data_IF_094456986379
#
_entry.id   IF_094456986379
#
_cell.length_a   1.000
_cell.length_b   1.000
_cell.length_c   1.000
_cell.angle_alpha   90.00
_cell.angle_beta   90.00
_cell.angle_gamma   90.00
#
_symmetry.space_group_name_H-M   'P 1'
#
loop_
_entity.id
_entity.type
_entity.pdbx_description
1 polymer ?
#
# COMPACT_ATOMS: atom_id res chain seq x y z
N UNK A 1 7.73 -1.12 18.90
CA UNK A 1 7.63 0.54 18.53
C UNK A 1 6.78 1.11 18.42
N UNK A 2 6.40 2.49 18.62
CA UNK A 2 5.40 2.99 18.18
C UNK A 2 6.32 3.48 17.09
N UNK A 3 5.39 3.77 15.72
CA UNK A 3 6.13 3.71 14.54
C UNK A 3 6.12 5.50 14.68
N UNK A 4 6.99 5.84 13.41
CA UNK A 4 7.31 7.14 13.41
C UNK A 4 5.74 7.76 12.75
N UNK A 5 5.51 8.93 13.08
CA UNK A 5 4.70 9.51 12.64
C UNK A 5 4.89 10.54 11.86
N UNK A 6 4.02 10.93 10.81
CA UNK A 6 4.47 11.89 9.87
C UNK A 6 4.25 13.30 10.31
N UNK A 7 5.36 14.03 10.12
CA UNK A 7 5.77 15.83 10.52
C UNK A 7 4.80 16.28 10.83
N UNK A 8 3.49 16.25 9.05
CA UNK A 8 2.58 16.83 9.04
C UNK A 8 1.35 16.79 9.66
N UNK A 9 1.35 15.46 10.22
CA UNK A 9 0.47 14.70 11.33
C UNK A 9 0.37 15.63 12.77
N UNK A 10 1.42 15.52 13.42
CA UNK A 10 2.05 15.99 14.64
C UNK A 10 1.69 17.71 14.58
N UNK A 11 2.24 18.30 13.18
CA UNK A 11 2.03 19.75 13.27
C UNK A 11 0.33 19.89 13.58
N UNK A 12 -0.18 19.19 12.80
CA UNK A 12 -1.44 19.19 12.98
C UNK A 12 -2.53 19.40 13.95
N UNK A 13 -2.10 18.42 14.75
CA UNK A 13 -2.84 18.00 16.04
C UNK A 13 -1.65 18.37 17.28
N UNK A 14 -1.01 19.25 17.49
CA UNK A 14 -0.50 19.40 19.05
C UNK A 14 0.13 19.39 19.84
N UNK A 15 -1.87 18.89 20.50
CA UNK A 15 -2.06 17.80 21.86
C UNK A 15 -1.16 16.44 21.27
N UNK A 16 -1.52 16.04 20.48
CA UNK A 16 -0.87 14.39 20.22
C UNK A 16 0.59 14.09 19.69
N UNK A 17 0.99 15.49 19.57
CA UNK A 17 2.48 15.73 19.49
C UNK A 17 3.34 15.80 21.25
N UNK A 18 2.69 16.26 22.13
CA UNK A 18 2.99 16.47 22.95
C UNK A 18 2.78 15.12 23.77
N UNK A 19 1.57 14.32 23.68
CA UNK A 19 1.35 13.53 23.94
C UNK A 19 2.47 11.85 23.50
N UNK A 20 2.84 11.90 22.21
CA UNK A 20 3.65 11.24 21.61
C UNK A 20 5.17 11.53 22.21
N UNK A 21 5.22 12.76 22.16
CA UNK A 21 6.72 13.22 22.95
C UNK A 21 6.85 12.35 24.29
N UNK A 22 5.72 12.83 25.04
CA UNK A 22 6.03 12.18 27.04
C UNK A 22 6.41 10.80 26.74
N UNK A 23 5.32 9.88 25.74
CA UNK A 23 5.22 8.78 25.54
C UNK A 23 6.70 7.90 25.34
N UNK A 24 7.25 8.47 24.30
CA UNK A 24 8.56 8.27 23.42
C UNK A 24 9.71 8.61 24.64
N UNK A 25 9.85 9.33 25.27
CA UNK A 25 10.72 10.34 26.23
C UNK A 25 10.67 10.01 27.37
N UNK A 26 9.64 9.21 27.83
CA UNK A 26 9.26 9.59 29.47
C UNK A 26 8.65 8.43 30.05
N UNK A 27 7.73 8.00 29.29
CA UNK A 27 6.74 7.02 29.72
C UNK A 27 7.27 5.55 29.15
N UNK A 28 7.86 5.15 28.07
CA UNK A 28 7.90 4.11 26.91
C UNK A 28 9.93 4.18 26.81
N UNK A 29 10.00 2.46 26.82
CA UNK A 29 11.23 2.27 26.36
C UNK A 29 11.04 2.40 24.73
N UNK A 30 12.18 2.15 23.95
CA UNK A 30 12.28 2.05 22.76
C UNK A 30 11.23 0.27 22.53
N UNK A 31 11.70 -0.51 23.20
CA UNK A 31 11.05 -1.58 22.95
C UNK A 31 9.79 -1.74 23.31
N UNK A 32 8.92 -1.09 23.92
CA UNK A 32 7.87 -0.13 24.45
C UNK A 32 7.48 -0.96 25.31
N UNK A 33 8.52 -0.99 26.69
CA UNK A 33 8.27 -1.38 27.99
C UNK A 33 8.15 0.05 29.03
N UNK A 34 7.64 -0.49 29.73
CA UNK A 34 8.16 1.37 30.71
C UNK A 34 8.31 1.25 31.27
N UNK A 35 9.31 2.94 31.22
CA UNK A 35 10.18 3.06 32.19
C UNK A 35 10.07 3.44 33.67
N UNK A 36 9.12 2.82 34.27
CA UNK A 36 8.69 2.79 35.78
C UNK A 36 9.41 1.51 36.33
N UNK A 37 10.41 2.06 36.86
CA UNK A 37 11.45 0.88 37.37
C UNK A 37 10.86 0.07 38.85
N UNK A 38 9.71 0.39 39.15
CA UNK A 38 9.15 -0.56 40.11
C UNK A 38 8.22 -1.28 39.80
N UNK A 39 7.48 -1.00 38.30
CA UNK A 39 6.34 -1.84 37.50
C UNK A 39 7.39 -2.51 36.65
N UNK A 40 8.34 -2.25 36.49
CA UNK A 40 9.30 -2.64 35.27
C UNK A 40 9.95 -4.01 36.56
N UNK A 41 10.05 -3.84 37.86
CA UNK A 41 10.72 -4.85 38.59
C UNK A 41 9.64 -6.06 38.67
N UNK A 42 8.32 -5.90 39.29
CA UNK A 42 7.68 -6.29 39.36
C UNK A 42 7.05 -7.71 37.87
N UNK A 43 7.23 -6.92 36.54
CA UNK A 43 7.19 -7.68 35.31
C UNK A 43 8.30 -8.56 34.90
N UNK A 44 9.49 -7.92 35.45
CA UNK A 44 10.74 -9.08 35.08
C UNK A 44 10.42 -10.02 36.48
N UNK A 45 9.87 -9.72 37.71
CA UNK A 45 9.70 -10.83 39.05
C UNK A 45 8.61 -11.85 38.00
N UNK A 46 7.50 -11.35 37.53
CA UNK A 46 6.91 -12.40 36.74
C UNK A 46 6.93 -13.18 35.90
N UNK A 47 7.89 -12.60 35.02
CA UNK A 47 8.70 -13.20 34.32
C UNK A 47 9.77 -14.37 34.26
N UNK A 48 10.32 -14.05 35.32
CA UNK A 48 11.22 -14.99 35.88
C UNK A 48 10.22 -16.46 36.25
N UNK A 49 9.35 -16.21 37.45
CA UNK A 49 8.51 -16.90 37.30
C UNK A 49 7.37 -17.74 36.71
N UNK A 50 6.86 -17.25 35.55
CA UNK A 50 6.50 -17.58 34.59
C UNK A 50 7.73 -18.42 33.39
N UNK A 51 8.90 -17.97 33.34
CA UNK A 51 9.87 -19.05 32.86
C UNK A 51 9.76 -20.26 33.64
N UNK A 52 10.35 -19.93 34.76
CA UNK A 52 10.37 -20.97 35.70
C UNK A 52 9.16 -22.40 35.81
N UNK A 53 8.12 -21.87 35.69
CA UNK A 53 7.19 -22.07 35.88
C UNK A 53 6.76 -23.13 34.42
N UNK A 54 6.68 -22.40 33.22
CA UNK A 54 7.07 -23.01 31.88
C UNK A 54 8.07 -24.16 31.70
N UNK A 55 8.90 -23.84 32.01
CA UNK A 55 10.16 -24.68 32.15
C UNK A 55 9.61 -26.58 32.64
N UNK A 56 9.45 -26.02 34.13
CA UNK A 56 8.98 -26.85 34.60
C UNK A 56 7.80 -27.51 34.23
N UNK A 57 7.02 -27.13 33.22
CA UNK A 57 5.64 -27.92 33.04
C UNK A 57 6.21 -28.49 31.37
N UNK A 58 7.05 -27.95 30.71
CA UNK A 58 7.64 -28.05 29.56
C UNK A 58 8.12 -29.67 29.84
N UNK A 59 9.28 -29.48 30.68
CA UNK A 59 10.37 -30.83 31.17
C UNK A 59 9.67 -32.20 31.62
N UNK A 60 8.40 -31.76 32.52
CA UNK A 60 7.66 -32.71 32.85
C UNK A 60 7.07 -33.41 31.70
N UNK A 61 6.42 -32.69 30.91
CA UNK A 61 5.49 -32.79 29.24
C UNK A 61 6.36 -33.83 28.73
N UNK A 62 7.66 -33.10 28.94
CA UNK A 62 8.62 -33.87 27.72
C UNK A 62 8.83 -35.16 28.30
N UNK A 63 8.99 -35.59 29.47
CA UNK A 63 9.24 -36.77 30.59
C UNK A 63 8.11 -37.61 30.04
N UNK A 64 6.89 -36.82 30.48
CA UNK A 64 5.90 -38.05 30.40
C UNK A 64 5.43 -38.55 29.43
N UNK A 65 5.53 -37.45 28.03
CA UNK A 65 5.53 -38.00 27.11
C UNK A 65 6.43 -39.27 26.31
N UNK A 66 7.81 -38.83 26.33
CA UNK A 66 8.87 -39.56 26.34
C UNK A 66 8.73 -41.37 27.10
N UNK A 67 7.77 -41.14 28.21
CA UNK A 67 7.76 -42.49 28.75
C UNK A 67 6.85 -42.88 28.43
N UNK A 68 5.55 -42.56 27.96
CA UNK A 68 4.75 -43.16 27.20
C UNK A 68 4.86 -43.76 25.90
N UNK A 69 5.69 -43.35 25.10
CA UNK A 69 6.48 -43.64 24.10
C UNK A 69 7.26 -44.43 23.89
N UNK A 70 7.98 -44.61 25.17
CA UNK A 70 9.45 -45.76 25.55
C UNK A 70 9.12 -47.08 25.08
N UNK A 71 7.81 -47.54 25.68
CA UNK A 71 7.45 -48.60 25.29
C UNK A 71 7.69 -49.81 23.93
N UNK A 72 6.79 -48.57 22.77
CA UNK A 72 6.90 -48.51 21.50
C UNK A 72 7.73 -48.31 20.64
N UNK A 73 9.27 -47.73 21.68
CA UNK A 73 10.24 -47.32 20.70
C UNK A 73 11.65 -48.17 20.93
N UNK A 74 11.83 -48.29 22.34
CA UNK A 74 12.85 -49.22 22.75
C UNK A 74 13.03 -50.23 23.04
N UNK A 75 13.86 -51.00 21.95
CA UNK A 75 14.22 -52.47 21.30
C UNK A 75 14.84 -53.37 22.50
N UNK A 76 15.44 -52.69 23.54
CA UNK A 76 16.68 -52.58 24.48
C UNK A 76 16.07 -53.16 25.99
N UNK A 77 14.43 -53.15 26.01
CA UNK A 77 14.18 -52.88 27.51
C UNK A 77 13.32 -54.54 27.38
N UNK A 78 13.37 -54.83 28.83
CA UNK A 78 12.42 -55.94 28.75
C UNK A 78 10.98 -56.17 28.69
N UNK A 79 10.41 -56.90 28.39
CA UNK A 79 8.59 -57.04 28.04
C UNK A 79 7.98 -56.66 29.23
N UNK A 80 8.32 -57.07 30.27
CA UNK A 80 7.38 -57.29 31.82
C UNK A 80 7.72 -55.75 32.39
N UNK A 81 9.17 -54.38 31.72
CA UNK A 81 8.90 -53.25 31.98
C UNK A 81 8.01 -52.58 31.24
N UNK A 82 7.53 -52.44 29.65
CA UNK A 82 6.40 -52.08 29.19
C UNK A 82 5.48 -52.24 29.50
N UNK A 83 4.61 -53.11 30.48
CA UNK A 83 3.42 -53.13 30.79
C UNK A 83 3.39 -52.38 32.64
N UNK A 84 4.33 -52.19 33.09
CA UNK A 84 4.59 -51.23 34.40
C UNK A 84 4.67 -49.31 34.15
N UNK A 85 5.85 -49.39 32.79
CA UNK A 85 5.78 -48.18 32.25
C UNK A 85 4.54 -47.65 32.11
N UNK A 86 3.89 -48.08 31.39
CA UNK A 86 1.66 -48.01 30.48
C UNK A 86 1.15 -47.63 31.99
N UNK A 87 1.28 -48.13 33.02
CA UNK A 87 0.55 -48.07 34.45
C UNK A 87 1.07 -46.88 35.08
N UNK A 88 2.66 -47.14 35.32
CA UNK A 88 2.81 -45.14 35.73
C UNK A 88 2.52 -44.21 34.86
N UNK A 89 2.71 -44.49 33.54
CA UNK A 89 2.06 -43.28 32.84
C UNK A 89 1.01 -43.08 32.54
N UNK A 90 -0.12 -43.62 33.17
CA UNK A 90 -1.34 -43.80 32.91
C UNK A 90 -1.70 -42.90 34.53
N UNK A 91 -0.74 -43.22 35.08
CA UNK A 91 -1.31 -42.52 36.60
C UNK A 91 -0.68 -41.41 36.49
N UNK A 92 0.43 -40.73 36.24
CA UNK A 92 1.10 -39.39 36.02
C UNK A 92 0.63 -38.51 35.36
N UNK A 93 -0.52 -38.83 33.99
CA UNK A 93 -1.46 -38.26 33.41
C UNK A 93 -3.02 -38.40 34.02
N UNK A 94 -2.89 -38.75 35.23
CA UNK A 94 -4.42 -38.85 36.40
C UNK A 94 -5.40 -39.64 35.13
N UNK A 95 -5.05 -40.30 34.49
CA UNK A 95 -6.01 -41.48 34.18
C UNK A 95 -6.66 -42.66 35.31
N UNK A 96 -5.64 -42.86 36.18
CA UNK A 96 -6.20 -43.66 37.41
C UNK A 96 -6.52 -42.88 38.77
N UNK A 97 -7.97 -43.62 39.64
CA UNK A 97 -8.41 -42.91 40.64
C UNK A 97 -7.43 -43.06 41.56
N UNK A 98 -7.85 -42.28 42.49
CA UNK A 98 -7.09 -42.32 43.90
C UNK A 98 -6.76 -43.62 44.51
N UNK A 99 -8.58 -44.38 44.54
CA UNK A 99 -8.52 -45.45 44.85
C UNK A 99 -7.86 -46.42 44.27
N UNK A 100 -7.49 -46.78 43.69
CA UNK A 100 -6.71 -48.30 42.94
C UNK A 100 -5.30 -47.69 42.73
N UNK A 101 -4.54 -46.43 43.69
CA UNK A 101 -3.30 -46.37 43.56
C UNK A 101 -2.37 -47.22 44.73
N UNK A 102 -3.47 -47.81 45.59
CA UNK A 102 -2.42 -48.72 46.90
C UNK A 102 -2.40 -50.12 46.11
N UNK A 103 -3.36 -50.37 45.42
CA UNK A 103 -2.98 -52.02 44.27
C UNK A 103 -1.74 -51.54 43.34
N UNK A 104 -1.70 -50.40 42.91
CA UNK A 104 -0.36 -50.43 41.53
C UNK A 104 1.03 -50.28 42.72
N UNK A 105 1.13 -50.19 44.08
CA UNK A 105 2.15 -50.08 44.64
C UNK A 105 3.13 -51.06 44.44
N UNK A 106 2.91 -51.98 43.90
CA UNK A 106 3.84 -53.73 43.83
C UNK A 106 4.84 -52.71 42.70
N UNK A 107 3.51 -52.73 41.65
CA UNK A 107 4.50 -51.98 40.41
C UNK A 107 5.16 -50.61 40.06
N UNK A 108 5.05 -49.72 40.94
CA UNK A 108 5.27 -48.29 41.29
C UNK A 108 6.86 -49.06 41.94
N UNK A 109 7.20 -49.91 42.76
CA UNK A 109 8.17 -50.28 43.66
C UNK A 109 9.03 -51.03 42.14
N UNK A 110 8.42 -51.82 41.84
CA UNK A 110 9.32 -52.58 40.67
C UNK A 110 9.41 -51.58 39.19
N UNK A 111 8.56 -50.35 39.03
CA UNK A 111 9.61 -49.58 38.70
C UNK A 111 10.59 -48.81 38.77
N UNK A 112 10.52 -48.35 40.51
CA UNK A 112 11.63 -47.95 41.03
C UNK A 112 12.60 -48.58 41.01
N UNK A 113 12.70 -49.92 41.34
CA UNK A 113 13.93 -50.79 41.12
C UNK A 113 14.67 -51.17 39.93
N UNK A 114 14.21 -50.61 39.27
CA UNK A 114 14.62 -50.41 37.36
C UNK A 114 15.11 -48.96 36.65
N UNK A 115 14.53 -48.03 37.74
CA UNK A 115 14.85 -46.72 37.49
C UNK A 115 15.91 -46.58 36.12
N UNK A 116 17.17 -46.71 36.49
CA UNK A 116 18.27 -46.47 36.20
C UNK A 116 18.12 -47.42 34.41
N UNK A 117 17.85 -48.48 34.44
CA UNK A 117 17.59 -48.70 33.07
C UNK A 117 16.74 -47.83 32.05
N UNK A 118 15.41 -47.35 32.68
CA UNK A 118 14.62 -46.95 31.75
C UNK A 118 15.52 -45.54 31.82
N UNK A 119 15.82 -44.97 32.75
CA UNK A 119 16.26 -43.56 32.58
C UNK A 119 17.72 -43.66 31.37
N UNK A 120 18.02 -44.79 31.03
CA UNK A 120 19.23 -44.73 30.27
C UNK A 120 18.64 -45.01 29.04
N UNK A 121 17.19 -46.03 28.60
CA UNK A 121 16.48 -45.77 27.43
C UNK A 121 15.68 -44.44 27.34
N UNK A 122 15.31 -43.56 28.47
CA UNK A 122 14.62 -42.31 27.80
C UNK A 122 15.86 -41.59 27.46
N UNK A 123 16.87 -41.48 27.86
CA UNK A 123 18.12 -40.92 27.57
C UNK A 123 18.60 -41.04 26.34
N UNK A 124 18.76 -42.43 25.87
CA UNK A 124 19.05 -42.13 24.59
C UNK A 124 18.43 -42.08 23.57
N UNK A 125 16.57 -42.38 23.68
CA UNK A 125 15.87 -41.82 23.24
C UNK A 125 15.48 -40.36 22.83
N UNK A 126 15.61 -39.73 23.74
CA UNK A 126 15.93 -38.19 23.73
C UNK A 126 17.51 -37.68 22.97
N UNK A 127 18.17 -38.07 23.35
CA UNK A 127 19.28 -38.08 22.23
C UNK A 127 18.69 -38.07 20.87
N UNK A 128 18.15 -39.58 20.53
CA UNK A 128 17.65 -39.62 19.05
C UNK A 128 16.69 -38.39 18.46
N UNK A 129 15.82 -38.34 19.57
CA UNK A 129 14.90 -37.08 19.08
C UNK A 129 15.68 -35.64 18.81
N UNK A 130 16.64 -35.37 19.83
CA UNK A 130 17.20 -34.33 19.20
C UNK A 130 18.35 -33.99 17.78
N UNK A 131 18.66 -35.69 18.06
CA UNK A 131 19.68 -34.95 16.80
C UNK A 131 18.64 -35.11 15.32
N UNK A 132 17.00 -35.61 15.49
CA UNK A 132 16.35 -35.62 14.64
C UNK A 132 15.55 -34.13 14.35
N UNK A 133 16.09 -33.58 15.37
CA UNK A 133 15.27 -31.91 15.76
C UNK A 133 16.74 -31.27 14.60
N UNK A 134 18.09 -31.45 15.29
CA UNK A 134 18.95 -30.96 14.77
C UNK A 134 19.12 -30.76 13.27
N UNK A 135 18.99 -32.43 12.56
CA UNK A 135 18.32 -32.22 11.29
C UNK A 135 17.71 -31.66 10.29
N UNK A 136 16.55 -31.80 11.44
CA UNK A 136 15.17 -31.09 10.96
C UNK A 136 15.56 -28.98 10.57
N UNK A 137 16.57 -28.63 11.93
CA UNK A 137 16.57 -27.65 12.17
C UNK A 137 17.33 -26.70 10.52
N UNK A 138 18.60 -27.09 10.40
CA UNK A 138 19.58 -27.24 9.50
C UNK A 138 19.32 -28.56 8.51
N UNK A 139 18.83 -28.77 7.11
CA UNK A 139 19.67 -30.24 6.47
C UNK A 139 20.56 -30.18 5.93
N UNK A 140 21.28 -29.10 5.58
CA UNK A 140 22.38 -28.96 5.18
C UNK A 140 24.01 -29.36 5.80
N UNK A 141 23.70 -29.17 7.22
CA UNK A 141 24.59 -29.06 7.97
C UNK A 141 24.06 -29.54 9.59
N UNK A 142 24.26 -30.32 9.68
CA UNK A 142 23.53 -31.31 11.27
C UNK A 142 24.37 -30.48 12.57
N UNK A 143 24.01 -29.23 13.04
CA UNK A 143 24.61 -28.72 14.33
C UNK A 143 24.93 -29.85 15.24
N UNK A 144 25.57 -29.46 16.32
CA UNK A 144 25.51 -30.37 17.14
C UNK A 144 24.44 -29.94 18.65
N UNK A 145 23.96 -31.05 19.11
CA UNK A 145 22.61 -30.38 20.08
C UNK A 145 23.28 -29.40 21.25
N UNK A 146 24.19 -29.32 21.59
CA UNK A 146 24.41 -28.21 22.21
C UNK A 146 24.52 -26.74 21.27
N UNK A 147 24.23 -26.60 20.02
CA UNK A 147 23.82 -25.82 19.27
C UNK A 147 22.93 -24.97 19.12
N UNK A 148 21.46 -26.03 19.54
CA UNK A 148 20.01 -26.29 19.48
C UNK A 148 19.48 -25.10 20.18
N UNK A 149 19.86 -24.67 21.19
CA UNK A 149 19.85 -23.46 22.54
C UNK A 149 20.20 -21.98 21.50
N UNK A 150 21.30 -21.70 21.44
CA UNK A 150 21.98 -20.75 20.72
C UNK A 150 20.98 -20.69 19.65
N UNK A 151 20.78 -21.91 18.00
CA UNK A 151 19.78 -21.14 16.56
C UNK A 151 18.47 -21.19 17.28
N UNK A 152 17.39 -21.41 18.28
CA UNK A 152 16.09 -21.55 18.70
C UNK A 152 16.66 -19.95 19.51
N UNK A 153 17.27 -18.97 19.82
CA UNK A 153 17.07 -17.75 20.33
C UNK A 153 17.32 -16.79 19.17
N UNK A 154 17.98 -17.72 18.53
CA UNK A 154 18.84 -16.73 16.87
C UNK A 154 17.89 -16.98 16.34
N UNK A 155 16.53 -17.94 16.02
CA UNK A 155 15.42 -17.49 15.31
C UNK A 155 14.41 -16.95 16.24
N UNK A 156 14.29 -17.34 17.14
CA UNK A 156 13.20 -15.89 18.04
C UNK A 156 13.49 -14.70 17.37
N UNK A 157 14.60 -14.72 18.17
CA UNK A 157 15.42 -12.91 17.71
C UNK A 157 15.20 -12.44 16.33
N UNK A 158 15.17 -13.64 15.65
CA UNK A 158 14.94 -12.94 13.99
C UNK A 158 13.67 -12.95 13.53
N UNK A 159 12.99 -13.88 14.25
CA UNK A 159 11.43 -13.47 13.89
C UNK A 159 10.90 -12.60 14.65
N UNK A 160 11.29 -12.06 16.15
CA UNK A 160 10.58 -11.30 16.72
C UNK A 160 10.78 -9.89 16.46
N UNK A 161 12.43 -9.44 16.03
CA UNK A 161 12.81 -8.50 16.45
C UNK A 161 13.18 -8.05 14.76
N UNK A 162 14.40 -8.82 14.41
CA UNK A 162 14.66 -8.46 12.79
C UNK A 162 13.97 -8.47 11.43
N UNK A 163 12.92 -9.49 11.21
CA UNK A 163 12.30 -9.72 10.41
C UNK A 163 11.12 -8.05 10.44
N UNK A 164 10.26 -7.81 11.40
CA UNK A 164 9.53 -6.97 11.74
C UNK A 164 10.18 -5.91 11.13
N UNK A 165 11.41 -5.32 12.19
CA UNK A 165 11.93 -3.91 11.76
C UNK A 165 12.27 -3.95 10.16
N UNK A 166 12.52 -5.10 9.83
CA UNK A 166 13.14 -5.23 8.31
C UNK A 166 12.15 -4.96 7.29
N UNK A 167 10.71 -5.41 7.54
CA UNK A 167 9.72 -5.11 6.70
C UNK A 167 9.34 -3.80 7.03
N UNK A 168 9.01 -3.46 8.53
CA UNK A 168 8.60 -1.77 8.45
C UNK A 168 9.80 -1.13 7.77
N UNK A 169 10.62 -0.86 7.55
CA UNK A 169 11.64 -0.59 6.95
C UNK A 169 11.31 -0.23 5.16
N UNK A 170 11.07 -1.82 4.75
CA UNK A 170 11.17 -2.08 3.19
C UNK A 170 9.51 -1.32 2.91
N UNK A 171 8.95 -1.35 3.65
CA UNK A 171 7.27 -0.90 3.62
C UNK A 171 7.28 0.36 3.93
N UNK A 172 8.30 0.96 4.74
CA UNK A 172 8.32 2.73 4.86
C UNK A 172 9.30 3.28 3.36
N UNK A 173 9.83 2.89 3.15
CA UNK A 173 11.10 2.69 1.44
C UNK A 173 9.96 2.60 0.69
N UNK A 174 9.50 1.63 0.19
CA UNK A 174 7.86 1.47 -0.54
C UNK A 174 7.15 2.64 -0.82
N UNK A 175 6.47 3.29 0.62
CA UNK A 175 5.92 4.46 0.57
C UNK A 175 6.43 5.17 -0.28
N UNK A 176 7.63 5.73 0.49
CA UNK A 176 8.49 7.29 -0.02
C UNK A 176 8.41 7.32 -1.47
N UNK A 177 9.43 5.69 -2.35
CA UNK A 177 9.05 5.99 -3.32
C UNK A 177 7.88 6.03 -4.59
N UNK A 178 6.99 5.36 -3.77
CA UNK A 178 5.29 5.36 -5.02
C UNK A 178 4.85 6.64 -4.82
N UNK A 179 4.87 7.32 -3.40
CA UNK A 179 4.62 9.26 -2.89
C UNK A 179 6.02 10.00 -3.97
N UNK A 180 6.94 9.95 -4.22
CA UNK A 180 8.06 10.19 -5.13
C UNK A 180 7.34 9.93 -6.61
N UNK A 181 7.33 9.08 -6.92
CA UNK A 181 7.01 8.65 -8.03
C UNK A 181 5.44 9.20 -8.86
N UNK A 182 4.16 9.22 -7.35
CA UNK A 182 2.95 10.19 -7.71
C UNK A 182 3.75 11.58 -8.21
N UNK A 183 4.03 12.38 -7.35
CA UNK A 183 4.91 13.45 -7.64
C UNK A 183 5.42 13.84 -8.59
N UNK A 184 6.94 12.72 -9.40
CA UNK A 184 7.18 12.83 -10.45
C UNK A 184 5.64 12.65 -11.98
N UNK A 185 4.66 12.17 -11.35
CA UNK A 185 3.99 12.04 -12.74
C UNK A 185 2.93 13.20 -12.42
N UNK A 186 2.69 14.04 -11.17
CA UNK A 186 1.76 14.61 -11.40
C UNK A 186 2.42 16.08 -11.85
N UNK A 187 3.60 16.34 -11.47
CA UNK A 187 4.81 17.27 -12.42
C UNK A 187 4.48 17.25 -13.65
N UNK A 188 5.02 16.22 -14.46
CA UNK A 188 4.88 15.47 -16.05
C UNK A 188 3.99 16.22 -15.97
N UNK A 189 2.33 15.58 -15.83
CA UNK A 189 1.24 15.93 -16.41
C UNK A 189 0.89 17.58 -16.30
N UNK A 190 1.16 18.28 -15.55
CA UNK A 190 0.90 19.47 -14.74
C UNK A 190 1.90 20.70 -15.96
N UNK A 191 2.72 19.79 -16.09
CA UNK A 191 4.26 20.70 -17.38
C UNK A 191 3.57 20.51 -19.06
N UNK A 192 3.17 19.29 -19.03
CA UNK A 192 2.65 18.44 -20.61
C UNK A 192 1.25 19.58 -20.76
N UNK A 193 0.34 19.43 -20.16
CA UNK A 193 -0.88 20.37 -20.00
C UNK A 193 -0.03 21.80 -20.14
N UNK A 194 0.53 22.31 -19.63
CA UNK A 194 1.29 23.50 -19.45
C UNK A 194 1.74 23.97 -21.09
N UNK A 195 2.42 23.23 -21.00
CA UNK A 195 2.84 22.86 -22.81
C UNK A 195 1.64 23.17 -23.66
N UNK A 196 0.88 22.47 -23.88
CA UNK A 196 -0.47 22.15 -24.74
C UNK A 196 -1.09 23.42 -24.74
N UNK A 197 -1.17 23.95 -23.41
CA UNK A 197 -1.97 25.51 -23.92
C UNK A 197 -1.23 26.34 -24.55
N UNK A 198 0.09 26.70 -23.59
CA UNK A 198 0.89 27.55 -24.38
C UNK A 198 1.02 27.18 -26.16
N UNK A 199 1.70 26.11 -26.51
CA UNK A 199 1.98 25.88 -27.59
C UNK A 199 1.04 26.13 -29.21
N UNK A 200 -0.24 25.49 -28.70
CA UNK A 200 -1.52 24.82 -29.29
C UNK A 200 -3.00 26.29 -29.04
N UNK A 201 -2.94 26.61 -27.81
CA UNK A 201 -3.88 27.11 -27.76
C UNK A 201 -3.89 28.53 -27.49
N UNK A 202 -2.63 28.23 -26.88
CA UNK A 202 -2.14 29.97 -26.58
C UNK A 202 -1.13 30.55 -27.99
N UNK A 203 -0.89 29.97 -28.84
CA UNK A 203 -0.07 30.26 -30.15
C UNK A 203 -1.16 31.03 -31.08
N UNK A 204 -2.56 30.20 -31.65
CA UNK A 204 -3.34 30.36 -32.28
C UNK A 204 -4.68 31.40 -31.64
N UNK A 205 -4.69 31.79 -30.30
CA UNK A 205 -5.23 32.59 -29.56
C UNK A 205 -4.43 34.09 -30.05
N UNK A 206 -3.09 34.19 -29.67
CA UNK A 206 -2.41 34.95 -29.73
C UNK A 206 -2.53 35.97 -31.11
N UNK A 207 -2.14 35.02 -32.11
CA UNK A 207 -2.85 34.96 -33.56
C UNK A 207 -3.85 35.85 -34.18
N UNK A 208 -4.66 35.25 -33.87
CA UNK A 208 -6.30 35.82 -33.88
C UNK A 208 -6.40 37.02 -33.39
N UNK A 209 -6.11 37.33 -32.09
CA UNK A 209 -6.28 38.13 -31.50
C UNK A 209 -5.14 39.58 -32.16
N UNK A 210 -4.04 39.19 -32.38
CA UNK A 210 -3.43 40.23 -32.84
C UNK A 210 -3.86 40.70 -34.22
N UNK A 211 -4.13 40.17 -35.07
CA UNK A 211 -4.63 40.07 -36.40
C UNK A 211 -6.47 40.84 -36.48
N UNK A 212 -7.37 40.64 -35.63
CA UNK A 212 -8.04 41.08 -35.40
C UNK A 212 -7.74 42.94 -34.82
N UNK A 213 -6.70 42.80 -34.11
CA UNK A 213 -6.61 44.09 -33.31
C UNK A 213 -5.64 45.05 -35.19
N UNK A 214 -4.92 44.50 -35.89
CA UNK A 214 -4.62 44.91 -36.97
C UNK A 214 -5.73 45.45 -37.78
N UNK A 215 -6.71 44.41 -37.97
CA UNK A 215 -7.78 44.51 -38.40
C UNK A 215 -9.04 46.05 -38.28
N UNK A 216 -8.94 46.15 -36.92
CA UNK A 216 -9.32 47.19 -36.16
C UNK A 216 -8.53 48.53 -36.70
N UNK A 217 -7.45 48.38 -36.30
CA UNK A 217 -6.61 49.73 -36.21
C UNK A 217 -7.18 50.04 -37.87
N UNK A 218 -6.30 49.44 -39.01
CA UNK A 218 -6.95 49.53 -40.61
C UNK A 218 -8.27 49.95 -40.47
N UNK A 219 -9.26 49.55 -40.09
CA UNK A 219 -10.47 50.01 -40.35
C UNK A 219 -10.39 51.15 -39.76
N UNK A 220 -10.05 51.54 -38.68
CA UNK A 220 -9.89 52.87 -38.55
C UNK A 220 -9.25 53.92 -39.18
N UNK A 221 -8.05 53.40 -39.83
CA UNK A 221 -7.11 53.85 -40.61
C UNK A 221 -8.34 54.55 -41.61
N UNK A 222 -8.65 53.58 -42.62
CA UNK A 222 -9.44 53.87 -43.96
C UNK A 222 -10.46 54.56 -43.13
N UNK A 223 -11.38 54.62 -42.31
CA UNK A 223 -12.19 55.21 -41.75
C UNK A 223 -11.95 56.93 -41.48
N UNK A 224 -11.00 56.91 -41.24
CA UNK A 224 -9.85 58.55 -41.02
C UNK A 224 -9.99 59.04 -42.55
N UNK A 225 -8.96 58.77 -43.19
CA UNK A 225 -8.89 58.78 -44.85
C UNK A 225 -10.12 58.72 -45.73
N UNK A 226 -10.83 58.41 -45.26
CA UNK A 226 -12.52 58.73 -46.12
C UNK A 226 -13.07 59.43 -45.64
N UNK A 227 -12.99 60.00 -44.76
CA UNK A 227 -13.58 61.01 -43.86
C UNK A 227 -13.12 62.41 -44.09
N UNK A 228 -11.64 62.26 -44.38
CA UNK A 228 -10.74 63.21 -44.99
C UNK A 228 -10.98 63.57 -46.40
N UNK A 229 -11.30 62.93 -47.00
CA UNK A 229 -11.81 62.51 -48.37
C UNK A 229 -13.06 63.00 -48.83
N UNK A 230 -13.86 62.62 -48.00
CA UNK A 230 -15.44 63.37 -48.33
C UNK A 230 -15.45 64.71 -48.08
N UNK A 231 -14.31 65.43 -47.08
CA UNK A 231 -14.50 66.85 -47.21
C UNK A 231 -13.84 67.60 -48.24
N UNK A 232 -13.30 66.97 -48.54
CA UNK A 232 -12.24 67.70 -49.41
C UNK A 232 -12.91 67.27 -51.02
N UNK A 233 -13.74 66.51 -51.18
CA UNK A 233 -14.56 66.43 -52.32
C UNK A 233 -16.14 65.44 -51.75
N UNK A 234 -17.30 66.57 -52.00
CA UNK A 234 -18.00 65.65 -51.49
C UNK A 234 -18.76 64.78 -52.86
N UNK A 235 -18.92 63.81 -51.95
CA UNK A 235 -19.47 62.59 -52.59
C UNK A 235 -20.73 62.93 -53.73
N UNK A 236 -20.84 62.44 -55.06
CA UNK A 236 -21.85 62.36 -55.97
C UNK A 236 -23.43 61.50 -54.86
N UNK A 237 -24.27 61.58 -55.81
CA UNK A 237 -25.95 61.13 -54.78
C UNK A 237 -26.02 59.38 -54.93
N UNK A 238 -25.57 59.40 -56.12
CA UNK A 238 -25.42 57.61 -56.81
C UNK A 238 -24.48 56.90 -55.88
N UNK A 239 -23.38 57.70 -55.16
CA UNK A 239 -22.67 56.87 -54.48
C UNK A 239 -22.98 56.36 -53.02
N UNK A 240 -23.75 57.54 -52.40
CA UNK A 240 -24.05 58.25 -51.39
C UNK A 240 -25.39 57.01 -51.23
N UNK A 241 -25.99 56.62 -51.94
CA UNK A 241 -26.97 55.73 -52.03
C UNK A 241 -26.57 54.12 -52.05
N UNK A 242 -25.43 53.80 -53.05
CA UNK A 242 -25.14 52.60 -52.88
C UNK A 242 -24.85 52.16 -51.30
N UNK A 243 -23.46 53.32 -51.17
CA UNK A 243 -22.94 52.96 -49.41
C UNK A 243 -24.42 52.66 -48.84
N UNK A 244 -25.60 53.58 -48.35
CA UNK A 244 -27.33 53.15 -47.60
C UNK A 244 -27.23 51.76 -47.73
N UNK A 245 -27.40 50.89 -49.05
CA UNK A 245 -27.73 49.72 -49.29
C UNK A 245 -26.72 48.74 -49.02
N UNK A 246 -25.60 49.18 -49.67
CA UNK A 246 -24.39 48.35 -48.82
C UNK A 246 -24.11 48.14 -46.82
N UNK A 247 -24.53 49.47 -46.62
CA UNK A 247 -24.69 49.74 -44.75
C UNK A 247 -26.10 48.86 -44.70
N UNK A 248 -27.28 48.36 -45.43
CA UNK A 248 -28.23 47.61 -44.82
C UNK A 248 -27.89 46.21 -45.21
N UNK A 249 -27.01 46.06 -46.50
CA UNK A 249 -26.42 44.17 -46.21
C UNK A 249 -25.42 43.98 -44.77
N UNK A 250 -24.35 45.13 -44.58
CA UNK A 250 -23.49 44.47 -43.29
C UNK A 250 -24.60 44.93 -41.99
N UNK A 251 -25.79 45.57 -42.05
CA UNK A 251 -26.22 44.73 -40.94
C UNK A 251 -26.91 43.60 -40.62
N UNK A 252 -27.08 42.75 -41.67
CA UNK A 252 -27.34 41.36 -42.05
C UNK A 252 -26.75 40.84 -41.14
N UNK A 253 -25.38 40.99 -42.01
CA UNK A 253 -24.17 40.10 -41.18
C UNK A 253 -23.15 40.46 -39.48
N UNK A 254 -24.10 41.83 -39.78
CA UNK A 254 -23.79 42.11 -38.09
C UNK A 254 -24.09 41.26 -36.85
N UNK A 255 -25.69 41.31 -37.27
CA UNK A 255 -26.57 40.41 -36.56
C UNK A 255 -26.37 38.92 -36.50
N UNK A 256 -26.13 38.25 -37.39
CA UNK A 256 -25.84 37.03 -37.63
C UNK A 256 -24.32 36.61 -36.90
N UNK A 257 -23.20 37.52 -36.82
CA UNK A 257 -22.00 37.36 -36.41
C UNK A 257 -22.19 37.26 -34.38
N UNK A 258 -23.00 38.47 -33.96
CA UNK A 258 -23.64 38.72 -32.94
C UNK A 258 -24.06 37.51 -32.30
N UNK A 259 -25.20 37.13 -32.77
CA UNK A 259 -25.99 35.42 -32.87
C UNK A 259 -24.86 34.60 -32.62
N UNK A 260 -23.82 34.67 -33.39
CA UNK A 260 -23.03 32.83 -33.45
C UNK A 260 -22.16 33.39 -32.31
N UNK A 261 -21.83 34.95 -32.15
CA UNK A 261 -21.00 34.74 -30.63
C UNK A 261 -21.52 34.71 -29.31
N UNK A 262 -23.14 34.73 -29.61
CA UNK A 262 -23.72 34.38 -28.24
C UNK A 262 -23.81 33.13 -28.07
N UNK A 263 -24.30 32.48 -29.19
CA UNK A 263 -24.31 30.98 -29.31
C UNK A 263 -23.31 29.92 -28.77
N UNK A 264 -21.98 30.12 -29.17
CA UNK A 264 -20.65 30.12 -28.62
C UNK A 264 -20.51 30.22 -27.23
N UNK A 265 -20.87 31.72 -26.60
CA UNK A 265 -20.41 32.02 -25.37
C UNK A 265 -21.22 31.08 -24.63
N UNK A 266 -22.61 30.92 -25.11
CA UNK A 266 -23.70 29.85 -24.21
C UNK A 266 -23.04 28.29 -24.48
N UNK A 267 -22.45 27.69 -25.36
CA UNK A 267 -21.67 26.65 -25.61
C UNK A 267 -20.63 26.53 -24.68
N UNK A 268 -19.85 27.39 -24.66
CA UNK A 268 -18.21 27.43 -23.59
C UNK A 268 -19.12 27.91 -22.22
N UNK A 269 -20.51 28.54 -21.69
CA UNK A 269 -20.76 27.91 -20.24
C UNK A 269 -20.98 26.51 -19.97
N UNK A 270 -21.93 26.17 -21.23
CA UNK A 270 -22.54 24.70 -20.68
C UNK A 270 -21.38 23.34 -21.09
N UNK A 271 -20.01 23.94 -21.34
CA UNK A 271 -19.03 22.87 -21.36
C UNK A 271 -18.42 23.54 -19.76
N UNK A 272 -17.93 24.73 -19.45
CA UNK A 272 -17.75 24.91 -18.08
C UNK A 272 -19.03 24.19 -17.03
N UNK A 273 -20.10 24.36 -16.83
CA UNK A 273 -21.03 23.47 -16.01
C UNK A 273 -20.71 22.17 -16.52
N UNK A 274 -20.79 21.57 -17.63
CA UNK A 274 -20.59 19.80 -17.65
C UNK A 274 -20.46 19.09 -17.24
N UNK A 275 -19.01 19.81 -16.43
CA UNK A 275 -18.01 18.74 -15.41
C UNK A 275 -17.80 17.65 -16.04
N UNK A 276 -17.53 16.47 -15.18
CA UNK A 276 -16.55 15.48 -15.51
C UNK A 276 -17.32 14.02 -16.89
N UNK A 277 -18.50 14.47 -16.65
CA UNK A 277 -19.89 13.92 -16.86
C UNK A 277 -19.81 14.39 -18.55
N UNK A 278 -20.44 15.66 -18.85
CA UNK A 278 -20.17 16.09 -20.09
C UNK A 278 -18.81 16.36 -20.80
N UNK A 279 -17.93 16.20 -20.11
CA UNK A 279 -16.73 15.93 -20.66
C UNK A 279 -16.50 14.14 -20.90
N UNK A 280 -16.57 13.22 -20.87
CA UNK A 280 -16.76 11.93 -21.08
C UNK A 280 -17.80 11.56 -22.30
N UNK A 281 -19.06 12.16 -22.15
CA UNK A 281 -19.67 12.10 -23.43
C UNK A 281 -19.38 12.93 -24.27
N UNK A 282 -18.86 13.88 -23.99
CA UNK A 282 -18.04 14.68 -25.75
C UNK A 282 -16.82 13.65 -25.80
N UNK A 283 -16.03 13.31 -25.49
CA UNK A 283 -15.58 12.17 -25.93
C UNK A 283 -15.51 10.79 -26.81
N UNK A 284 -17.18 10.27 -26.01
CA UNK A 284 -17.76 9.56 -26.71
C UNK A 284 -18.45 9.99 -28.39
N UNK A 285 -18.57 11.18 -28.35
CA UNK A 285 -19.04 12.02 -29.76
C UNK A 285 -18.26 12.44 -30.39
N UNK A 286 -16.70 12.73 -30.26
CA UNK A 286 -16.04 12.85 -30.67
C UNK A 286 -15.01 11.71 -31.70
N UNK A 287 -14.55 10.79 -30.41
CA UNK A 287 -14.35 9.27 -31.11
C UNK A 287 -15.33 8.85 -31.95
N UNK A 288 -16.75 8.47 -32.34
CA UNK A 288 -17.83 8.59 -33.59
C UNK A 288 -17.33 9.54 -34.49
N UNK A 289 -17.16 10.40 -34.46
CA UNK A 289 -16.63 11.69 -35.56
C UNK A 289 -15.63 11.39 -35.83
N UNK A 290 -14.26 11.14 -35.18
CA UNK A 290 -13.07 10.35 -35.85
C UNK A 290 -13.15 9.40 -36.83
N UNK A 291 -13.73 8.27 -35.88
CA UNK A 291 -14.09 6.81 -36.96
C UNK A 291 -15.04 7.02 -38.35
N UNK A 292 -15.64 7.83 -38.20
CA UNK A 292 -16.89 8.15 -39.55
C UNK A 292 -15.98 9.41 -40.36
N UNK A 293 -15.00 9.84 -39.79
CA UNK A 293 -14.08 10.89 -40.84
C UNK A 293 -13.26 9.78 -41.05
N UNK A 294 -12.56 9.05 -40.27
CA UNK A 294 -11.70 7.84 -41.16
C UNK A 294 -12.11 6.58 -42.64
N UNK A 295 -13.87 6.85 -42.27
CA UNK A 295 -14.89 5.92 -42.82
C UNK A 295 -14.60 6.62 -44.46
N UNK A 296 -15.12 7.69 -44.50
CA UNK A 296 -15.43 8.77 -45.20
C UNK A 296 -14.10 9.03 -46.05
N UNK A 297 -13.07 9.23 -45.67
CA UNK A 297 -11.73 9.54 -46.50
C UNK A 297 -10.97 7.99 -46.88
N UNK A 298 -11.52 7.04 -46.05
CA UNK A 298 -11.03 5.66 -46.66
C UNK A 298 -11.75 5.43 -47.94
N UNK A 299 -13.72 5.77 -48.09
CA UNK A 299 -14.34 6.16 -49.24
C UNK A 299 -14.14 6.62 -50.05
N UNK A 300 -13.11 7.86 -50.08
CA UNK A 300 -13.14 9.06 -50.88
C UNK A 300 -12.03 8.22 -51.54
N UNK A 301 -10.79 7.92 -50.99
CA UNK A 301 -9.40 7.24 -51.38
C UNK A 301 -10.04 5.75 -52.25
N UNK A 302 -11.15 5.40 -51.88
CA UNK A 302 -12.03 4.40 -52.80
C UNK A 302 -12.53 4.65 -54.52
N UNK A 303 -13.34 5.80 -54.16
CA UNK A 303 -13.45 6.61 -55.59
C UNK A 303 -12.58 7.09 -56.31
N UNK A 304 -11.57 7.74 -55.59
CA UNK A 304 -10.46 8.52 -56.58
C UNK A 304 -9.92 7.05 -57.50
N UNK A 305 -9.51 6.07 -56.37
CA UNK A 305 -8.84 4.58 -57.46
C UNK A 305 -9.62 4.57 -58.30
N UNK A 306 -11.05 4.61 -58.87
CA UNK A 306 -11.86 3.94 -59.91
C UNK A 306 -12.77 2.48 -59.29
N UNK A 307 -12.41 1.98 -57.80
CA UNK A 307 -13.07 0.84 -57.07
C UNK A 307 -15.11 1.19 -56.76
#
# INVERSE_FOLDING_TARGET
MLPPIDPTVLQRNPNFEILYKDLCTRKLNPNGSTRDTKKQRVHDEIRKTLTSALTTLHTSQILTTSLSTLPSKATDLPPDLHAVIEIVTAQLNGQISASDRDILSSDIGFFHSNIGLIASALSTQLVTIADYLCMIASPSSVPPISSLANAAQTLENSATESLPSDLQAATTHLTNTLTTLLNTHSTLLSTSIKILEQTQQGALARHTKSSAELLQTKAILLGLQAKIHTLLHPPPPEFVDALKEYRKGLGGGKRALWDREALARRELELYGKAGEKGMRDLAKRKKGLVEEAERIEAEISKLQRGE
#
